data_IF_930784241697
#
_entry.id   IF_930784241697
#
_cell.length_a   1.000
_cell.length_b   1.000
_cell.length_c   1.000
_cell.angle_alpha   90.00
_cell.angle_beta   90.00
_cell.angle_gamma   90.00
#
_symmetry.space_group_name_H-M   'P 1'
#
loop_
_entity.id
_entity.type
_entity.pdbx_description
1 polymer ?
#
# COMPACT_ATOMS: atom_id res chain seq x y z
N UNK A 1 -6.78 0.25 6.56
CA UNK A 1 -8.92 0.18 6.95
C UNK A 1 -8.20 0.55 8.08
N UNK A 2 -7.85 0.33 9.19
CA UNK A 2 -7.53 -0.07 10.32
C UNK A 2 -7.69 2.00 11.12
N UNK A 3 -6.54 2.17 9.92
CA UNK A 3 -6.33 3.74 9.92
C UNK A 3 -6.66 4.40 9.82
N UNK A 4 -7.46 4.30 8.64
CA UNK A 4 -8.76 4.97 8.11
C UNK A 4 -10.40 4.80 9.19
N UNK A 5 -10.21 4.04 9.81
CA UNK A 5 -11.64 3.99 10.76
C UNK A 5 -11.38 4.40 12.04
N UNK A 6 -10.09 4.60 12.61
CA UNK A 6 -9.83 5.34 13.51
C UNK A 6 -9.70 6.70 13.30
N UNK A 7 -9.07 7.31 11.75
CA UNK A 7 -9.30 8.73 11.95
C UNK A 7 -10.76 9.11 11.93
N UNK A 8 -11.81 8.17 11.18
CA UNK A 8 -13.30 8.78 10.36
C UNK A 8 -13.52 8.23 11.85
N UNK A 9 -13.76 7.97 13.11
CA UNK A 9 -14.45 7.28 14.16
C UNK A 9 -14.17 8.37 15.07
N UNK A 10 -12.55 8.28 15.23
CA UNK A 10 -12.54 8.54 16.46
C UNK A 10 -11.71 10.13 16.60
N UNK A 11 -10.87 10.92 15.26
CA UNK A 11 -10.29 11.77 15.43
C UNK A 11 -10.99 12.91 14.38
N UNK A 12 -12.15 12.59 13.70
CA UNK A 12 -13.04 13.64 13.52
C UNK A 12 -13.90 13.71 14.37
N UNK A 13 -14.69 13.84 14.52
CA UNK A 13 -16.05 14.06 16.17
C UNK A 13 -16.31 12.46 15.64
N UNK A 14 -16.18 11.78 17.29
CA UNK A 14 -16.76 10.85 17.50
C UNK A 14 -18.24 10.63 17.51
N UNK A 15 -19.14 9.66 16.89
CA UNK A 15 -20.58 9.63 16.74
C UNK A 15 -20.78 7.94 16.60
N UNK A 16 -21.74 8.27 17.81
CA UNK A 16 -21.65 5.99 17.45
C UNK A 16 -22.93 6.01 16.77
N UNK A 17 -23.17 7.00 15.78
CA UNK A 17 -23.91 6.43 14.60
C UNK A 17 -22.55 6.03 13.37
N UNK A 18 -21.32 7.38 13.60
CA UNK A 18 -20.46 6.45 12.38
C UNK A 18 -19.98 5.56 12.87
N UNK A 19 -19.78 5.04 14.17
CA UNK A 19 -19.05 3.65 15.14
C UNK A 19 -19.65 2.55 14.50
N UNK A 20 -21.41 3.00 15.10
CA UNK A 20 -22.01 1.86 13.88
C UNK A 20 -21.84 0.98 12.68
N UNK A 21 -21.70 2.06 11.76
CA UNK A 21 -21.99 2.37 10.48
C UNK A 21 -20.63 1.44 9.66
N UNK A 22 -19.32 1.45 10.51
CA UNK A 22 -18.19 1.52 10.32
C UNK A 22 -18.15 -0.18 10.92
N UNK A 23 -18.60 -1.15 11.71
CA UNK A 23 -18.38 -1.76 12.40
C UNK A 23 -20.01 -3.02 12.21
N UNK A 24 -20.49 -2.74 11.70
CA UNK A 24 -21.39 -2.93 10.62
C UNK A 24 -20.99 -3.13 9.50
N UNK A 25 -20.28 -2.28 8.66
CA UNK A 25 -19.56 -2.74 7.18
C UNK A 25 -18.52 -3.35 7.91
N UNK A 26 -18.24 -3.60 8.90
CA UNK A 26 -16.49 -4.60 8.72
C UNK A 26 -17.16 -5.94 8.83
N UNK A 27 -18.51 -6.44 9.80
CA UNK A 27 -19.17 -7.24 9.70
C UNK A 27 -19.97 -7.98 9.01
N UNK A 28 -20.23 -7.12 7.95
CA UNK A 28 -21.13 -7.42 6.18
C UNK A 28 -20.09 -7.69 5.06
N UNK A 29 -18.65 -7.39 5.75
CA UNK A 29 -17.53 -7.82 4.74
C UNK A 29 -17.16 -9.14 5.02
N UNK A 30 -16.79 -9.63 6.82
CA UNK A 30 -16.55 -11.00 7.37
C UNK A 30 -17.45 -11.69 7.16
N UNK A 31 -18.73 -11.62 7.31
CA UNK A 31 -20.01 -12.41 6.59
C UNK A 31 -20.34 -12.71 5.35
N UNK A 32 -20.07 -12.30 4.36
CA UNK A 32 -20.06 -12.23 2.98
C UNK A 32 -18.44 -12.66 2.94
N UNK A 33 -17.36 -13.08 3.30
CA UNK A 33 -16.12 -14.28 3.07
C UNK A 33 -16.65 -14.81 3.55
N UNK A 34 -17.14 -14.99 4.51
CA UNK A 34 -17.77 -16.73 5.09
C UNK A 34 -18.58 -17.60 4.12
N UNK A 35 -19.55 -16.44 3.37
CA UNK A 35 -20.84 -16.89 2.79
C UNK A 35 -20.14 -17.55 1.32
N UNK A 36 -18.99 -16.56 0.73
CA UNK A 36 -18.12 -17.14 -0.27
C UNK A 36 -17.57 -18.47 0.23
N UNK A 37 -17.06 -18.52 1.54
CA UNK A 37 -16.23 -20.16 1.40
C UNK A 37 -17.08 -20.98 1.38
N UNK A 38 -18.61 -20.85 1.66
CA UNK A 38 -19.32 -22.00 1.94
C UNK A 38 -19.64 -23.00 1.07
N UNK A 39 -19.30 -22.66 -0.57
CA UNK A 39 -19.18 -23.58 -1.62
C UNK A 39 -17.61 -24.28 -1.51
N UNK A 40 -17.32 -24.27 -0.93
CA UNK A 40 -15.41 -24.87 -1.11
C UNK A 40 -15.28 -25.67 0.40
N UNK A 41 -16.21 -25.29 1.47
CA UNK A 41 -16.22 -26.10 2.81
C UNK A 41 -15.27 -24.97 3.38
N UNK A 42 -16.14 -24.51 4.67
CA UNK A 42 -15.42 -23.43 5.61
C UNK A 42 -13.92 -24.52 6.42
N UNK A 43 -13.77 -25.37 6.60
CA UNK A 43 -12.77 -26.12 7.00
C UNK A 43 -11.64 -26.19 6.00
N UNK A 44 -11.87 -26.85 4.51
CA UNK A 44 -11.31 -26.19 3.40
C UNK A 44 -10.02 -25.03 3.78
N UNK A 45 -11.16 -23.99 3.63
CA UNK A 45 -10.97 -23.04 3.34
C UNK A 45 -9.75 -22.45 4.32
N UNK A 46 -10.38 -22.66 5.80
CA UNK A 46 -9.49 -22.33 6.95
C UNK A 46 -8.31 -22.94 7.24
N UNK A 47 -8.10 -24.67 6.71
CA UNK A 47 -7.09 -24.92 6.38
C UNK A 47 -6.22 -24.37 5.22
N UNK A 48 -6.64 -23.91 4.63
CA UNK A 48 -5.77 -23.34 3.48
C UNK A 48 -5.22 -22.50 3.44
N UNK A 49 -6.09 -21.27 4.29
CA UNK A 49 -5.49 -19.89 4.85
C UNK A 49 -4.10 -20.32 5.92
N UNK A 50 -4.87 -21.09 7.19
CA UNK A 50 -3.39 -20.94 8.02
C UNK A 50 -2.16 -22.01 7.50
N UNK A 51 -2.50 -23.11 6.28
CA UNK A 51 -1.24 -23.32 5.82
C UNK A 51 -0.61 -22.47 5.03
N UNK A 52 -1.43 -21.80 4.41
CA UNK A 52 -0.79 -20.09 3.25
C UNK A 52 -0.14 -19.36 4.01
N UNK A 53 -0.61 -18.83 5.13
CA UNK A 53 0.37 -17.74 6.70
C UNK A 53 1.61 -19.09 6.93
N UNK A 54 1.69 -20.21 6.99
CA UNK A 54 3.28 -21.12 7.41
C UNK A 54 4.00 -21.05 5.96
N UNK A 55 3.67 -20.88 4.74
CA UNK A 55 4.36 -21.07 3.45
C UNK A 55 5.28 -19.88 3.40
N UNK A 56 6.57 -20.55 2.51
CA UNK A 56 6.98 -19.53 2.15
C UNK A 56 8.03 -18.88 3.51
N UNK A 57 8.47 -19.47 4.23
CA UNK A 57 9.30 -18.79 5.87
C UNK A 57 10.82 -18.27 4.80
N UNK A 58 10.58 -17.06 4.20
CA UNK A 58 11.50 -16.51 3.67
C UNK A 58 11.56 -15.13 3.76
N UNK A 59 13.13 -14.70 4.06
CA UNK A 59 12.79 -12.96 4.39
C UNK A 59 12.69 -12.00 3.00
N UNK A 60 12.73 -12.98 1.76
CA UNK A 60 11.83 -12.29 0.58
C UNK A 60 11.76 -12.98 -0.26
N UNK A 61 10.46 -13.32 -1.25
CA UNK A 61 10.24 -14.38 -2.18
C UNK A 61 9.83 -13.51 -3.45
N UNK A 62 11.23 -13.49 -4.17
CA UNK A 62 11.01 -12.91 -5.57
C UNK A 62 10.95 -11.13 -5.79
N UNK A 63 10.91 -10.73 -4.32
CA UNK A 63 10.20 -9.32 -4.23
C UNK A 63 11.73 -8.52 -4.01
N UNK A 64 11.78 -7.89 -4.99
CA UNK A 64 12.89 -6.64 -5.17
C UNK A 64 12.41 -5.60 -4.49
N UNK A 65 12.33 -5.95 -2.85
CA UNK A 65 12.84 -5.08 -1.68
C UNK A 65 13.57 -5.15 -1.18
N UNK A 66 13.70 -4.32 0.27
CA UNK A 66 14.84 -3.71 1.21
C UNK A 66 15.68 -5.03 1.58
N UNK A 67 15.29 -6.82 1.63
CA UNK A 67 15.68 -7.76 1.86
C UNK A 67 16.00 -8.29 0.63
N UNK A 68 15.77 -7.96 -0.51
CA UNK A 68 15.94 -8.01 -1.79
C UNK A 68 17.28 -7.56 -2.33
N UNK A 69 17.57 -6.19 -2.04
CA UNK A 69 18.80 -5.30 -1.53
C UNK A 69 19.94 -5.68 -1.37
N UNK A 70 19.87 -6.39 -0.23
CA UNK A 70 20.64 -7.13 0.81
C UNK A 70 21.15 -8.47 0.52
N UNK A 71 20.64 -9.02 -0.60
CA UNK A 71 20.77 -10.53 -1.48
C UNK A 71 19.98 -11.07 -0.77
N UNK A 72 19.00 -10.67 -0.20
CA UNK A 72 18.79 -12.05 0.94
C UNK A 72 16.96 -12.59 0.34
N UNK A 73 16.57 -12.80 -0.70
CA UNK A 73 15.91 -13.46 -2.12
C UNK A 73 16.18 -15.17 -1.12
N UNK A 74 15.09 -15.57 -0.96
CA UNK A 74 15.17 -17.17 -0.87
C UNK A 74 16.26 -17.40 0.38
N UNK A 75 16.52 -16.26 1.40
CA UNK A 75 17.21 -16.53 2.82
C UNK A 75 16.09 -16.76 3.59
N UNK A 76 16.49 -17.68 4.13
CA UNK A 76 15.22 -18.52 5.51
C UNK A 76 15.28 -17.12 6.59
N UNK A 77 13.93 -16.73 6.79
CA UNK A 77 13.45 -16.23 7.67
C UNK A 77 14.35 -15.68 8.91
N UNK A 78 14.31 -16.95 8.88
CA UNK A 78 15.27 -17.25 11.12
C UNK A 78 16.97 -16.83 11.13
N UNK A 79 17.40 -16.73 9.39
CA UNK A 79 18.36 -16.17 9.38
C UNK A 79 19.34 -14.61 10.06
N UNK A 80 20.08 -14.37 11.11
CA UNK A 80 20.15 -13.70 11.42
C UNK A 80 21.02 -12.69 11.24
N UNK A 81 20.07 -11.37 10.86
CA UNK A 81 20.52 -10.10 10.32
C UNK A 81 20.85 -8.95 11.11
N UNK A 82 22.28 -8.79 11.45
CA UNK A 82 22.68 -7.73 12.44
C UNK A 82 22.73 -8.27 13.77
N UNK A 83 21.90 -8.10 14.65
CA UNK A 83 21.98 -9.41 15.73
C UNK A 83 20.44 -9.53 16.41
N UNK A 84 19.23 -9.72 15.03
CA UNK A 84 17.88 -10.16 15.36
C UNK A 84 17.83 -11.06 14.11
N UNK A 85 16.73 -11.78 13.83
CA UNK A 85 16.56 -12.60 12.94
C UNK A 85 15.71 -12.02 12.43
N UNK A 86 15.68 -12.31 11.04
CA UNK A 86 14.85 -11.43 9.32
C UNK A 86 13.78 -10.91 9.79
N UNK A 87 12.92 -12.01 10.01
CA UNK A 87 11.41 -12.43 10.86
C UNK A 87 10.94 -11.12 12.08
N UNK A 88 11.96 -10.89 12.74
CA UNK A 88 12.11 -9.91 14.04
C UNK A 88 12.11 -8.87 13.40
N UNK A 89 12.65 -7.92 12.63
CA UNK A 89 13.11 -7.39 12.03
C UNK A 89 12.08 -7.00 11.16
N UNK A 90 11.47 -7.80 10.34
CA UNK A 90 10.17 -7.34 9.40
C UNK A 90 9.15 -7.03 10.46
N UNK A 91 8.71 -7.87 11.50
CA UNK A 91 8.02 -7.76 12.80
C UNK A 91 7.65 -6.18 13.46
N UNK A 92 8.52 -5.55 13.75
CA UNK A 92 8.78 -4.46 14.35
C UNK A 92 8.80 -3.39 13.05
N UNK A 93 9.25 -3.71 11.77
CA UNK A 93 9.55 -2.89 10.60
C UNK A 93 7.62 -2.95 10.50
N UNK A 94 6.72 -4.04 10.74
CA UNK A 94 4.77 -3.45 10.58
C UNK A 94 4.80 -2.09 11.59
N UNK A 95 5.23 -2.86 12.77
CA UNK A 95 4.73 -1.87 13.75
C UNK A 95 4.71 -0.48 13.31
N UNK A 96 6.62 -0.40 13.14
CA UNK A 96 7.04 0.71 13.26
C UNK A 96 6.13 1.80 11.59
N UNK A 97 5.47 1.10 10.95
CA UNK A 97 5.35 1.16 9.82
C UNK A 97 3.42 1.61 10.23
N UNK A 98 2.59 1.03 10.62
CA UNK A 98 1.48 1.39 11.28
C UNK A 98 1.25 2.60 12.21
N UNK A 99 2.83 2.83 13.32
CA UNK A 99 2.73 3.92 14.37
C UNK A 99 2.94 5.45 13.42
N UNK A 100 4.19 5.26 12.41
CA UNK A 100 4.26 5.82 11.75
C UNK A 100 3.02 6.60 10.83
N UNK A 101 2.34 5.69 9.64
CA UNK A 101 1.33 6.07 9.44
C UNK A 101 0.23 6.73 9.95
N UNK A 102 0.01 6.31 11.37
CA UNK A 102 -0.74 6.92 12.23
C UNK A 102 -0.37 7.98 12.90
N UNK A 103 0.77 8.61 12.82
CA UNK A 103 0.97 9.71 13.29
C UNK A 103 1.31 10.59 11.96
N UNK A 104 1.57 10.00 10.33
CA UNK A 104 0.98 11.29 9.28
C UNK A 104 -0.41 11.07 9.16
N UNK A 105 -1.22 10.42 9.57
CA UNK A 105 -2.65 10.53 9.63
C UNK A 105 -3.03 11.61 10.54
N UNK A 106 -2.78 11.87 11.67
CA UNK A 106 -2.61 12.91 12.58
C UNK A 106 -2.38 14.29 11.79
N UNK A 107 -1.57 14.39 11.06
CA UNK A 107 -1.03 15.55 10.57
C UNK A 107 -1.28 15.98 9.90
N UNK A 108 -2.17 14.97 8.45
CA UNK A 108 -2.49 14.92 7.22
C UNK A 108 -3.81 16.25 7.57
N UNK A 109 -4.00 17.14 6.54
CA UNK A 109 -5.72 17.71 6.43
C UNK A 109 -6.23 16.82 6.02
N UNK A 110 -7.73 17.08 6.43
CA UNK A 110 -9.00 16.85 5.94
C UNK A 110 -9.22 16.39 4.61
N UNK A 111 -8.36 15.74 3.44
CA UNK A 111 -8.86 15.80 2.45
C UNK A 111 -9.14 14.05 1.80
N UNK A 112 -10.37 14.08 0.94
CA UNK A 112 -10.44 12.65 0.72
C UNK A 112 -9.92 11.98 0.05
N UNK A 113 -8.88 12.11 -1.04
CA UNK A 113 -7.84 11.22 -1.13
C UNK A 113 -6.59 11.05 -0.22
N UNK A 114 -6.69 11.43 1.11
CA UNK A 114 -5.66 10.94 2.37
C UNK A 114 -5.69 9.64 2.52
N UNK A 115 -7.04 8.90 2.46
CA UNK A 115 -7.45 7.45 2.71
C UNK A 115 -5.99 7.05 1.38
N UNK A 116 -6.41 7.16 0.42
CA UNK A 116 -6.00 6.87 -0.58
C UNK A 116 -4.30 6.47 -0.83
N UNK A 117 -3.92 7.79 -0.36
CA UNK A 117 -2.68 8.22 -0.21
C UNK A 117 -2.05 7.20 0.96
N UNK A 118 -2.05 7.19 2.13
CA UNK A 118 -1.95 6.53 3.17
C UNK A 118 -1.91 4.77 3.11
N UNK A 119 -3.44 4.90 2.28
CA UNK A 119 -3.16 3.38 1.91
C UNK A 119 -2.56 2.78 0.94
N UNK A 120 -2.15 3.35 0.24
CA UNK A 120 -0.85 3.32 -0.75
C UNK A 120 0.74 3.16 -0.12
N UNK A 121 1.17 3.71 0.50
CA UNK A 121 1.69 4.54 2.01
C UNK A 121 1.77 3.10 2.54
N UNK A 122 0.84 2.72 3.67
CA UNK A 122 1.36 1.33 4.84
C UNK A 122 1.61 0.16 3.24
N UNK A 123 0.81 -0.09 2.48
CA UNK A 123 0.85 -1.68 1.56
C UNK A 123 2.50 -1.57 0.72
N UNK A 124 2.83 0.10 -0.18
CA UNK A 124 4.46 -0.04 -0.54
C UNK A 124 5.27 -0.23 0.83
N UNK A 125 4.91 0.77 1.62
CA UNK A 125 5.74 0.60 2.66
C UNK A 125 6.39 -0.71 3.45
N UNK A 126 5.07 -1.74 3.80
CA UNK A 126 5.31 -3.04 4.13
C UNK A 126 6.02 -4.17 2.92
N UNK A 127 5.46 -3.77 1.76
CA UNK A 127 6.01 -4.67 0.90
C UNK A 127 7.60 -4.74 0.69
N UNK A 128 8.10 -2.90 1.21
CA UNK A 128 9.60 -3.00 1.03
C UNK A 128 10.54 -3.93 2.66
N UNK A 129 9.58 -3.61 3.50
CA UNK A 129 10.47 -3.63 4.99
C UNK A 129 9.70 -5.24 5.70
N UNK A 130 8.53 -5.44 4.88
CA UNK A 130 8.26 -6.72 5.72
C UNK A 130 8.72 -8.15 5.13
N UNK A 131 9.43 -8.94 5.97
CA UNK A 131 9.62 -10.37 5.62
C UNK A 131 8.24 -11.56 4.57
N UNK A 132 8.41 -12.38 3.81
CA UNK A 132 7.74 -13.53 3.37
C UNK A 132 6.87 -11.85 1.80
N UNK A 133 7.71 -11.41 1.59
CA UNK A 133 6.86 -10.44 0.71
C UNK A 133 7.14 -11.61 -0.84
N UNK A 134 6.07 -11.24 -1.40
CA UNK A 134 6.31 -11.70 -2.87
C UNK A 134 5.70 -10.57 -3.86
N UNK A 135 6.63 -10.78 -5.34
CA UNK A 135 6.49 -9.76 -6.19
C UNK A 135 5.16 -9.28 -6.42
N UNK A 136 4.39 -10.08 -6.50
CA UNK A 136 2.69 -9.21 -6.16
C UNK A 136 1.98 -8.70 -5.73
N UNK A 137 2.86 -8.84 -4.12
CA UNK A 137 2.15 -7.72 -3.32
C UNK A 137 2.34 -6.18 -3.43
N UNK A 138 2.93 -5.39 -4.53
CA UNK A 138 2.53 -4.43 -4.60
C UNK A 138 2.04 -4.04 -5.08
N UNK A 139 0.93 -4.95 -5.82
CA UNK A 139 0.15 -4.43 -6.99
C UNK A 139 -1.67 -3.26 -6.08
N UNK A 140 -1.64 -3.84 -5.51
CA UNK A 140 -2.87 -3.03 -4.20
C UNK A 140 -2.35 -1.50 -3.87
N UNK A 141 -0.66 -1.49 -3.60
CA UNK A 141 -0.45 -0.07 -3.15
C UNK A 141 -0.44 0.75 -4.45
N UNK A 142 -0.52 -0.16 -5.82
CA UNK A 142 -0.38 0.65 -6.91
C UNK A 142 -1.67 0.83 -7.29
N UNK A 143 -2.52 0.31 -6.82
CA UNK A 143 -4.00 0.73 -7.20
C UNK A 143 -4.27 1.97 -6.89
N UNK A 144 -3.66 1.68 -5.27
CA UNK A 144 -4.38 2.87 -4.31
C UNK A 144 -3.22 4.08 -5.02
N UNK A 145 -2.08 3.60 -5.28
CA UNK A 145 -1.69 5.69 -5.26
C UNK A 145 -2.21 5.55 -6.73
N UNK A 146 -2.63 5.10 -8.09
CA UNK A 146 -3.40 5.38 -8.86
C UNK A 146 -4.13 6.25 -8.82
N UNK A 147 -5.58 5.79 -7.78
CA UNK A 147 -6.57 6.78 -7.16
C UNK A 147 -5.84 8.02 -6.84
N UNK A 148 -4.92 7.99 -5.50
CA UNK A 148 -4.30 9.06 -5.49
C UNK A 148 -4.07 10.18 -6.65
N UNK A 149 -3.26 9.72 -7.65
CA UNK A 149 -2.84 10.60 -8.50
C UNK A 149 -4.48 11.13 -9.32
N UNK A 150 -5.49 10.53 -9.58
CA UNK A 150 -6.77 10.86 -10.01
C UNK A 150 -7.03 12.08 -9.36
N UNK A 151 -7.13 11.99 -7.88
CA UNK A 151 -7.83 12.68 -7.05
C UNK A 151 -7.03 13.93 -6.80
N UNK A 152 -5.30 13.64 -7.36
CA UNK A 152 -4.99 15.39 -6.86
C UNK A 152 -3.52 15.16 -8.15
N UNK A 153 -4.25 15.33 -9.28
CA UNK A 153 -3.37 15.16 -10.38
C UNK A 153 -2.09 16.24 -10.37
N UNK A 154 -1.15 15.89 -9.64
CA UNK A 154 0.31 16.58 -9.36
C UNK A 154 1.19 16.05 -9.79
N UNK A 155 1.70 16.39 -10.82
CA UNK A 155 2.87 15.83 -11.78
C UNK A 155 4.05 14.63 -11.08
N UNK A 156 4.51 15.21 -9.86
CA UNK A 156 5.30 14.73 -8.79
C UNK A 156 4.71 13.08 -8.38
N UNK A 157 3.00 13.49 -7.94
CA UNK A 157 2.57 11.88 -8.08
C UNK A 157 2.60 11.01 -9.26
N UNK A 158 2.67 11.96 -10.21
CA UNK A 158 2.04 10.94 -11.38
C UNK A 158 3.81 10.47 -11.88
N UNK A 159 4.97 11.11 -11.94
CA UNK A 159 6.21 10.66 -11.50
C UNK A 159 6.89 9.45 -11.06
N UNK A 160 6.39 9.31 -9.63
CA UNK A 160 6.40 8.50 -8.16
C UNK A 160 5.44 7.10 -8.59
N UNK A 161 4.57 7.59 -9.26
CA UNK A 161 3.47 6.45 -9.90
C UNK A 161 3.90 5.79 -11.16
N UNK A 162 4.70 6.14 -12.07
CA UNK A 162 5.13 5.89 -13.09
C UNK A 162 6.30 4.92 -12.78
N UNK A 163 6.98 5.67 -11.91
CA UNK A 163 8.68 4.86 -10.83
C UNK A 163 8.36 3.53 -10.58
N UNK A 164 6.78 3.74 -9.39
CA UNK A 164 6.89 2.56 -8.79
C UNK A 164 6.55 1.11 -9.73
N UNK A 165 5.52 1.52 -11.18
CA UNK A 165 4.99 0.95 -11.79
C UNK A 165 6.07 0.26 -12.55
N UNK A 166 6.97 0.85 -13.29
CA UNK A 166 7.75 0.25 -13.99
C UNK A 166 8.98 -0.31 -13.70
N UNK A 167 9.29 -0.52 -12.17
CA UNK A 167 10.40 -1.38 -11.37
C UNK A 167 9.51 -2.35 -10.89
N UNK A 168 8.31 -2.13 -10.95
CA UNK A 168 7.61 -3.50 -10.29
C UNK A 168 7.03 -3.88 -11.42
N UNK A 169 6.59 -3.26 -12.63
CA UNK A 169 6.37 -4.57 -13.87
C UNK A 169 7.58 -5.29 -14.18
N UNK A 170 8.97 -4.50 -14.26
CA UNK A 170 10.37 -5.12 -14.23
C UNK A 170 10.38 -6.44 -13.18
N UNK A 171 10.42 -5.86 -12.11
CA UNK A 171 9.89 -6.94 -11.21
C UNK A 171 9.69 -8.31 -11.28
N UNK A 172 8.19 -8.15 -11.58
CA UNK A 172 7.22 -9.46 -12.16
C UNK A 172 7.92 -9.90 -13.15
N UNK A 173 8.51 -9.13 -14.43
CA UNK A 173 8.51 -9.86 -15.80
C UNK A 173 10.06 -10.68 -15.79
N UNK A 174 11.09 -9.78 -14.97
CA UNK A 174 12.25 -10.71 -14.41
C UNK A 174 11.69 -11.86 -14.02
N UNK A 175 10.85 -12.20 -13.00
CA UNK A 175 10.80 -13.79 -11.80
C UNK A 175 9.65 -14.32 -13.21
N UNK A 176 9.05 -13.90 -14.06
CA UNK A 176 8.33 -14.83 -14.67
C UNK A 176 9.52 -15.10 -16.05
N UNK A 177 10.17 -14.62 -16.64
CA UNK A 177 11.11 -14.83 -17.44
C UNK A 177 12.24 -15.70 -17.34
N UNK A 178 12.62 -15.57 -16.19
CA UNK A 178 14.52 -15.39 -15.77
C UNK A 178 14.38 -16.03 -14.55
N UNK A 179 13.50 -16.50 -13.89
CA UNK A 179 13.51 -17.23 -12.56
C UNK A 179 13.63 -18.99 -12.88
N UNK A 180 15.06 -19.04 -12.43
CA UNK A 180 15.34 -20.12 -12.23
C UNK A 180 15.58 -21.03 -11.16
N UNK A 181 15.15 -21.20 -10.02
CA UNK A 181 15.83 -22.23 -8.93
C UNK A 181 17.07 -22.55 -8.72
N UNK A 182 17.62 -23.18 -9.72
CA UNK A 182 19.02 -23.76 -9.86
C UNK A 182 20.09 -22.67 -9.92
N UNK A 183 19.45 -21.67 -10.77
CA UNK A 183 20.92 -20.60 -11.09
C UNK A 183 20.59 -19.19 -10.42
N UNK A 184 19.86 -19.41 -9.69
CA UNK A 184 19.16 -18.27 -9.01
C UNK A 184 20.51 -17.37 -8.53
N UNK A 185 21.08 -16.26 -8.61
CA UNK A 185 21.83 -15.31 -8.60
C UNK A 185 21.04 -14.26 -7.49
N UNK A 186 21.29 -14.59 -5.99
CA UNK A 186 20.43 -13.44 -5.52
C UNK A 186 20.82 -11.91 -5.00
N UNK A 187 22.04 -11.68 -5.72
CA UNK A 187 23.04 -10.75 -6.02
C UNK A 187 23.36 -9.90 -7.17
N UNK A 188 22.27 -10.40 -8.21
CA UNK A 188 22.31 -9.83 -9.52
C UNK A 188 22.72 -8.55 -9.44
N UNK A 189 23.37 -7.66 -9.91
CA UNK A 189 22.83 -6.28 -10.40
C UNK A 189 21.67 -6.03 -10.36
N UNK A 190 20.95 -6.14 -11.52
CA UNK A 190 19.40 -5.60 -11.86
C UNK A 190 18.63 -6.53 -10.73
N UNK A 191 18.58 -7.21 -9.52
CA UNK A 191 17.70 -7.10 -8.30
C UNK A 191 17.89 -6.20 -7.08
N UNK A 192 19.46 -5.53 -7.19
CA UNK A 192 20.25 -4.64 -6.47
C UNK A 192 20.08 -3.41 -6.95
N UNK A 193 19.60 -3.23 -8.23
CA UNK A 193 19.06 -2.19 -8.68
C UNK A 193 17.81 -1.51 -8.51
N UNK A 194 16.98 -1.87 -9.25
CA UNK A 194 15.23 -2.24 -8.97
C UNK A 194 15.11 -2.11 -7.44
N UNK A 195 15.84 -3.01 -6.70
CA UNK A 195 15.74 -3.09 -5.15
C UNK A 195 15.85 -1.29 -4.59
N UNK A 196 17.25 -1.19 -5.04
CA UNK A 196 17.42 0.55 -4.49
C UNK A 196 16.32 1.56 -5.26
N UNK A 197 15.96 1.21 -6.17
CA UNK A 197 14.71 2.39 -7.40
C UNK A 197 13.76 2.41 -6.94
N UNK A 198 13.07 1.31 -6.41
CA UNK A 198 11.72 1.22 -5.43
C UNK A 198 11.73 1.84 -4.11
N UNK A 199 13.42 1.61 -3.29
CA UNK A 199 13.62 2.31 -1.84
C UNK A 199 13.49 4.03 -2.56
N UNK A 200 13.72 4.48 -3.40
CA UNK A 200 13.82 5.76 -3.60
C UNK A 200 12.55 6.29 -4.15
N UNK A 201 11.96 5.16 -5.00
CA UNK A 201 10.57 5.97 -5.10
C UNK A 201 9.31 6.18 -3.91
N UNK A 202 9.87 5.07 -2.79
CA UNK A 202 9.37 5.22 -1.33
C UNK A 202 9.61 6.27 -0.57
N UNK A 203 11.13 6.73 -0.90
CA UNK A 203 11.96 7.73 -0.06
C UNK A 203 10.96 9.05 -0.86
N UNK A 204 10.95 9.20 -2.40
CA UNK A 204 10.19 10.44 -3.42
C UNK A 204 8.75 10.35 -3.02
N UNK A 205 7.90 9.53 -2.68
CA UNK A 205 6.58 9.19 -2.11
C UNK A 205 6.57 9.88 -1.05
N UNK A 206 7.04 9.59 0.15
CA UNK A 206 7.14 10.03 1.90
C UNK A 206 7.31 11.58 1.78
N UNK A 207 8.13 12.45 0.72
CA UNK A 207 8.23 13.65 0.66
C UNK A 207 7.15 14.11 -0.20
N UNK A 208 6.70 13.55 -1.02
CA UNK A 208 5.19 14.02 -1.91
C UNK A 208 4.23 14.29 -0.94
N UNK A 209 4.43 13.44 0.53
CA UNK A 209 3.00 13.42 1.11
C UNK A 209 3.25 14.04 2.20
N UNK A 210 4.31 14.41 2.53
CA UNK A 210 4.68 15.84 3.39
C UNK A 210 4.38 16.90 2.88
N UNK A 211 4.29 16.95 1.37
CA UNK A 211 4.51 18.54 1.19
C UNK A 211 2.93 18.50 0.51
N UNK A 212 2.23 17.87 -0.32
CA UNK A 212 0.89 17.58 -0.43
C UNK A 212 -0.33 17.49 0.74
N UNK A 213 0.18 16.43 1.68
CA UNK A 213 -1.10 16.33 2.80
C UNK A 213 -0.92 16.97 4.05
N UNK A 214 1.08 16.92 4.57
CA UNK A 214 0.97 17.09 5.75
C UNK A 214 0.68 19.08 5.85
N UNK A 215 1.90 19.78 4.70
CA UNK A 215 2.35 21.14 4.78
C UNK A 215 0.77 21.77 3.79
N UNK A 216 0.25 20.94 2.68
CA UNK A 216 -0.91 21.30 2.26
C UNK A 216 -1.00 22.48 1.21
N UNK A 217 0.72 22.15 0.92
CA UNK A 217 0.60 22.87 -0.32
C UNK A 217 -0.09 22.74 -2.04
N UNK A 218 -0.56 23.95 -2.39
CA UNK A 218 -1.65 24.03 -3.90
C UNK A 218 -0.83 22.97 -4.76
N UNK A 219 -1.28 22.21 -5.28
CA UNK A 219 -0.97 21.37 -6.75
C UNK A 219 -0.76 22.20 -7.71
N UNK A 220 0.01 22.66 -8.34
CA UNK A 220 0.30 22.80 -9.68
C UNK A 220 0.03 22.20 -10.76
N UNK A 221 -1.10 22.27 -11.07
CA UNK A 221 -1.34 21.21 -12.51
C UNK A 221 -0.31 21.63 -13.47
N UNK A 222 0.18 20.85 -13.80
CA UNK A 222 1.06 20.77 -15.56
C UNK A 222 -0.08 20.62 -15.98
N UNK A 223 -0.33 21.60 -17.03
CA UNK A 223 -0.54 21.91 -18.31
C UNK A 223 -0.84 20.51 -19.21
N UNK A 224 -1.45 19.46 -18.84
CA UNK A 224 -0.98 17.84 -19.48
C UNK A 224 -2.46 16.93 -19.68
N UNK A 225 -2.73 16.72 -20.41
CA UNK A 225 -3.95 15.69 -20.93
C UNK A 225 -4.13 14.68 -19.18
N UNK A 226 -3.26 14.52 -18.57
CA UNK A 226 -3.73 14.03 -17.03
C UNK A 226 -4.77 14.40 -16.13
N UNK A 227 -4.86 15.93 -16.47
CA UNK A 227 -5.25 17.16 -15.85
C UNK A 227 -6.74 17.04 -16.26
N UNK A 228 -7.17 16.72 -17.89
CA UNK A 228 -8.12 16.68 -18.01
C UNK A 228 -8.70 15.17 -18.03
N UNK A 229 -8.19 14.06 -17.47
CA UNK A 229 -9.30 12.90 -17.33
C UNK A 229 -8.98 13.18 -15.65
N UNK A 230 -8.32 13.45 -15.18
CA UNK A 230 -8.39 13.39 -13.04
C UNK A 230 -10.06 14.65 -13.01
N UNK A 231 -10.28 15.42 -14.20
CA UNK A 231 -11.29 16.58 -13.66
C UNK A 231 -12.53 15.93 -14.40
N UNK A 232 -12.80 14.94 -15.44
CA UNK A 232 -13.51 13.91 -15.54
C UNK A 232 -14.18 12.78 -14.75
N UNK A 233 -12.85 12.06 -14.41
CA UNK A 233 -12.84 11.65 -13.38
C UNK A 233 -14.34 11.85 -11.96
N UNK A 234 -13.12 12.95 -11.36
CA UNK A 234 -13.76 13.47 -10.48
C UNK A 234 -15.63 14.13 -10.86
N UNK A 235 -16.04 14.48 -11.87
CA UNK A 235 -16.87 15.24 -12.42
C UNK A 235 -18.12 14.03 -12.19
N UNK A 236 -17.34 13.01 -12.72
CA UNK A 236 -18.72 11.81 -13.08
C UNK A 236 -18.95 10.73 -12.21
N UNK A 237 -17.35 10.36 -11.40
CA UNK A 237 -17.22 9.49 -10.59
C UNK A 237 -17.38 9.73 -9.21
N UNK A 238 -17.27 11.41 -8.70
CA UNK A 238 -16.88 11.49 -7.45
C UNK A 238 -17.84 12.64 -6.76
N UNK A 239 -18.24 13.79 -7.90
CA UNK A 239 -19.23 14.91 -7.41
C UNK A 239 -20.39 13.73 -6.95
N UNK A 240 -21.40 12.90 -7.06
CA UNK A 240 -22.13 11.84 -6.60
C UNK A 240 -22.04 11.92 -5.01
N UNK A 241 -20.80 11.52 -4.56
CA UNK A 241 -20.33 11.67 -3.15
C UNK A 241 -19.76 12.63 -2.52
N UNK A 242 -19.99 13.39 -2.95
CA UNK A 242 -19.48 15.00 -2.32
C UNK A 242 -20.84 15.74 -1.45
N UNK A 243 -20.79 15.60 0.05
CA UNK A 243 -21.77 15.78 0.53
C UNK A 243 -22.37 16.94 0.44
N UNK A 244 -23.47 17.09 -0.33
CA UNK A 244 -24.60 18.31 -0.44
C UNK A 244 -24.40 19.43 0.38
N UNK A 245 -23.71 20.68 0.19
CA UNK A 245 -24.26 22.07 0.86
C UNK A 245 -25.50 21.71 1.72
N UNK A 246 -25.45 22.20 2.71
CA UNK A 246 -26.73 22.27 3.61
C UNK A 246 -26.93 23.43 3.25
N UNK A 247 -28.74 23.61 2.89
CA UNK A 247 -29.19 24.62 2.66
C UNK A 247 -29.74 24.81 4.43
N UNK A 248 -28.71 25.79 4.92
CA UNK A 248 -28.52 27.08 5.53
C UNK A 248 -27.99 27.91 5.51
N UNK A 249 -28.80 28.91 5.02
CA UNK A 249 -28.58 30.40 5.23
C UNK A 249 -29.41 31.27 3.91
N UNK A 250 -30.45 31.37 4.19
CA UNK A 250 -31.38 32.70 3.84
C UNK A 250 -32.31 33.54 4.76
#
# INVERSE_FOLDING_TARGET
LLVGILDHVFLQDFSWRKFSYNLCGGLAVICGMLLLCVPFGLDAATSQYTSTLGSYEYAAVNAYNFWGLLGMNWVDQNTIFLFLPCRTWGSIAIVLIVLFTFLIALRCRKEPSRYFCLGAFIILTMFLFSVRMHERYMYPGLALLLFCCLYKPAGSLWKCYAGFAALHFYNTANVLYHYDPQNYDRKAPIILLVSAGILYCLYDFYKIIWKYYVHGEAVTVAATTAGDLGSHFREHFLSPLAPTPSKEQV
#
